data_IF_334913255289
#
_entry.id   IF_334913255289
#
_cell.length_a   1.000
_cell.length_b   1.000
_cell.length_c   1.000
_cell.angle_alpha   90.00
_cell.angle_beta   90.00
_cell.angle_gamma   90.00
#
_symmetry.space_group_name_H-M   'P 1'
#
loop_
_entity.id
_entity.type
_entity.pdbx_description
1 polymer ?
#
# COMPACT_ATOMS: atom_id res chain seq x y z
N UNK A 1 -14.34 -37.62 31.92
CA UNK A 1 -14.02 -36.92 32.87
C UNK A 1 -12.67 -35.80 32.27
N UNK A 2 -13.25 -34.85 31.40
CA UNK A 2 -13.11 -33.66 32.15
C UNK A 2 -12.02 -32.90 32.69
N UNK A 3 -11.59 -32.07 32.70
CA UNK A 3 -11.20 -30.62 31.84
C UNK A 3 -9.94 -30.42 31.64
N UNK A 4 -9.67 -30.22 30.69
CA UNK A 4 -9.96 -28.97 30.02
C UNK A 4 -8.50 -27.58 30.63
N UNK A 5 -7.48 -27.49 29.52
CA UNK A 5 -6.56 -26.62 29.50
C UNK A 5 -7.06 -25.27 28.38
N UNK A 6 -8.03 -24.80 29.10
CA UNK A 6 -7.99 -23.06 28.60
C UNK A 6 -6.66 -22.46 28.86
N UNK A 7 -5.90 -21.90 27.98
CA UNK A 7 -5.20 -20.62 27.78
C UNK A 7 -5.97 -19.49 27.48
N UNK A 8 -6.64 -19.38 28.84
CA UNK A 8 -7.06 -17.72 28.61
C UNK A 8 -6.24 -16.73 28.55
N UNK A 9 -6.27 -15.68 27.62
CA UNK A 9 -5.46 -14.79 27.83
C UNK A 9 -5.45 -13.92 29.18
N UNK A 10 -4.70 -14.03 29.72
CA UNK A 10 -4.58 -12.67 30.92
C UNK A 10 -4.46 -11.64 29.87
N UNK A 11 -5.40 -11.07 30.17
CA UNK A 11 -5.03 -9.64 29.53
C UNK A 11 -4.10 -8.51 30.77
N UNK A 12 -3.19 -8.36 29.89
CA UNK A 12 -1.73 -7.57 30.47
C UNK A 12 -2.28 -6.37 31.05
N UNK A 13 -2.47 -6.26 32.63
CA UNK A 13 -2.79 -5.26 33.18
C UNK A 13 -1.69 -4.00 33.31
N UNK A 14 -1.54 -3.18 32.22
CA UNK A 14 -0.96 -2.20 31.78
C UNK A 14 -1.75 -0.77 31.84
N UNK A 15 -1.70 -0.24 33.09
CA UNK A 15 -3.05 0.66 33.57
C UNK A 15 -2.21 1.77 34.47
N UNK A 16 -1.62 1.17 35.65
CA UNK A 16 -0.60 2.51 36.09
C UNK A 16 0.14 3.21 36.13
N UNK A 17 1.34 2.94 35.28
CA UNK A 17 2.27 3.47 34.41
C UNK A 17 2.06 4.58 33.15
N UNK A 18 1.04 4.10 32.34
CA UNK A 18 0.79 5.11 31.41
C UNK A 18 -0.17 5.98 31.40
N UNK A 19 -0.86 6.51 32.47
CA UNK A 19 -1.22 7.67 33.17
C UNK A 19 -0.48 8.45 33.35
N UNK A 20 1.08 8.26 34.10
CA UNK A 20 2.13 8.99 34.45
C UNK A 20 2.54 9.95 33.21
N UNK A 21 3.22 8.64 32.49
CA UNK A 21 4.00 9.61 31.16
C UNK A 21 3.25 10.43 30.08
N UNK A 22 1.76 9.79 29.71
CA UNK A 22 0.80 10.91 29.01
C UNK A 22 0.65 12.10 30.12
N UNK A 23 0.81 12.45 31.45
CA UNK A 23 0.29 13.31 32.50
C UNK A 23 2.22 14.03 32.49
N UNK A 24 3.05 13.61 32.72
CA UNK A 24 4.17 14.23 32.44
C UNK A 24 4.33 14.89 31.48
N UNK A 25 4.61 14.21 30.14
CA UNK A 25 4.64 15.07 28.88
C UNK A 25 3.50 15.89 28.82
N UNK A 26 2.23 15.72 29.33
CA UNK A 26 0.83 16.54 28.88
C UNK A 26 0.77 16.22 27.51
N UNK A 27 0.99 14.70 27.20
CA UNK A 27 0.43 14.41 25.83
C UNK A 27 -1.07 13.47 26.18
N UNK A 28 -2.27 14.55 25.13
CA UNK A 28 -3.53 13.39 25.09
C UNK A 28 -3.36 12.37 24.53
N UNK A 29 -2.78 11.76 23.96
CA UNK A 29 -2.48 10.23 23.42
C UNK A 29 -0.92 9.81 23.37
N UNK A 30 -0.88 8.83 23.56
CA UNK A 30 0.45 7.75 23.53
C UNK A 30 1.05 8.50 22.12
N UNK A 31 1.86 8.68 21.55
CA UNK A 31 2.46 9.15 20.35
C UNK A 31 3.33 8.02 19.39
N UNK A 32 3.33 6.89 20.41
CA UNK A 32 4.36 5.57 19.97
C UNK A 32 3.87 4.59 19.92
N UNK A 33 2.34 4.07 20.21
CA UNK A 33 1.28 3.49 20.30
C UNK A 33 1.01 3.22 19.24
N UNK A 34 0.20 1.90 18.81
CA UNK A 34 -0.60 1.41 17.92
C UNK A 34 -1.28 2.37 17.29
N UNK A 35 -1.10 3.26 16.51
CA UNK A 35 -1.72 4.09 15.42
C UNK A 35 -2.78 3.86 14.74
N UNK A 36 -4.05 3.17 14.83
CA UNK A 36 -5.02 2.73 14.12
C UNK A 36 -5.67 3.82 12.92
N UNK A 37 -5.74 5.48 13.58
CA UNK A 37 -6.20 6.26 12.65
C UNK A 37 -5.56 7.39 12.94
N UNK A 38 -4.03 7.54 13.19
CA UNK A 38 -3.76 9.26 12.75
C UNK A 38 -3.99 10.03 11.43
N UNK A 39 -4.37 10.92 11.16
CA UNK A 39 -4.68 11.86 10.50
C UNK A 39 -2.78 12.69 10.16
N UNK A 40 -2.33 12.89 11.55
CA UNK A 40 -0.88 12.81 11.58
C UNK A 40 0.04 12.37 10.77
N UNK A 41 0.29 13.16 9.42
CA UNK A 41 1.37 12.63 8.48
C UNK A 41 2.58 13.39 8.54
N UNK A 42 3.61 13.14 9.37
CA UNK A 42 4.56 13.94 9.65
C UNK A 42 5.65 13.83 8.28
N UNK A 43 5.68 14.45 7.66
CA UNK A 43 6.26 14.74 6.28
C UNK A 43 7.95 15.29 6.57
N UNK A 44 8.56 14.29 7.32
CA UNK A 44 10.21 14.31 7.21
C UNK A 44 10.68 14.62 5.83
N UNK A 45 12.23 14.92 5.73
CA UNK A 45 12.58 14.58 4.52
C UNK A 45 12.60 13.75 3.87
N UNK A 46 12.83 12.75 3.73
CA UNK A 46 13.11 11.30 3.10
C UNK A 46 11.04 11.52 2.64
N UNK A 47 10.11 11.46 3.38
CA UNK A 47 8.95 11.44 3.00
C UNK A 47 8.22 12.49 1.71
N UNK A 48 9.16 13.92 1.88
CA UNK A 48 8.72 14.39 0.59
C UNK A 48 9.37 14.74 -0.29
N UNK A 49 10.14 13.74 -0.49
CA UNK A 49 11.23 13.54 -1.35
C UNK A 49 10.61 12.46 -2.36
N UNK A 50 9.69 10.93 -1.47
CA UNK A 50 9.53 10.38 -1.71
C UNK A 50 7.83 10.69 -2.52
N UNK A 51 7.70 11.63 -2.19
CA UNK A 51 5.90 12.24 -2.46
C UNK A 51 6.80 13.17 -4.40
N UNK A 52 7.59 13.54 -4.18
CA UNK A 52 8.22 14.49 -5.01
C UNK A 52 8.59 13.19 -6.67
N UNK A 53 9.14 12.27 -6.38
CA UNK A 53 9.40 11.36 -6.67
C UNK A 53 8.11 10.43 -7.29
N UNK A 54 7.28 10.36 -6.54
CA UNK A 54 6.08 9.49 -6.92
C UNK A 54 5.55 10.66 -8.27
N UNK A 55 5.33 11.86 -8.21
CA UNK A 55 4.49 13.25 -8.79
C UNK A 55 5.36 13.24 -9.94
N UNK A 56 6.53 13.15 -9.82
CA UNK A 56 7.88 13.02 -11.03
C UNK A 56 7.71 11.99 -12.00
N UNK A 57 7.36 10.34 -11.54
CA UNK A 57 6.89 9.28 -12.44
C UNK A 57 5.46 9.27 -12.55
N UNK A 58 4.91 10.20 -12.55
CA UNK A 58 3.44 10.26 -13.07
C UNK A 58 3.29 11.10 -14.51
N UNK A 59 4.43 12.15 -14.08
CA UNK A 59 4.38 13.04 -14.91
C UNK A 59 5.66 12.22 -16.37
N UNK A 60 6.61 11.66 -16.24
CA UNK A 60 7.55 11.10 -16.70
C UNK A 60 6.65 10.04 -17.60
N UNK A 61 5.40 9.57 -17.75
CA UNK A 61 5.04 8.63 -18.13
C UNK A 61 5.72 7.14 -18.22
N UNK A 62 6.88 7.05 -16.37
CA UNK A 62 7.29 5.58 -16.27
C UNK A 62 6.27 4.86 -15.98
N UNK A 63 5.50 3.81 -16.35
CA UNK A 63 4.78 2.99 -15.79
C UNK A 63 4.74 1.89 -14.53
N UNK A 64 6.33 2.06 -13.56
CA UNK A 64 6.87 1.23 -12.53
C UNK A 64 8.02 1.81 -11.92
N UNK A 65 7.75 1.91 -10.45
CA UNK A 65 8.97 2.27 -9.07
C UNK A 65 8.38 1.33 -8.29
N UNK A 66 9.88 1.36 -7.89
CA UNK A 66 10.56 0.15 -6.66
C UNK A 66 10.46 1.36 -5.39
N UNK A 67 10.15 0.98 -4.60
CA UNK A 67 10.31 1.58 -3.16
C UNK A 67 11.17 0.77 -2.29
N UNK A 68 12.06 1.04 -2.40
CA UNK A 68 13.41 -0.03 -1.00
C UNK A 68 12.59 0.83 0.10
N UNK A 69 11.89 -0.28 1.80
CA UNK A 69 12.07 0.52 2.52
C UNK A 69 12.17 -0.32 3.70
N UNK A 70 13.08 -0.26 4.97
CA UNK A 70 13.19 -0.93 6.07
C UNK A 70 11.93 -1.06 6.94
N UNK A 71 11.65 -1.67 7.56
CA UNK A 71 10.99 -1.92 8.40
C UNK A 71 10.64 -0.91 9.90
N UNK A 72 9.55 -0.17 9.76
CA UNK A 72 9.46 0.71 10.43
C UNK A 72 9.79 1.82 9.75
N UNK A 73 10.21 2.60 8.62
CA UNK A 73 9.99 3.96 8.22
C UNK A 73 8.87 5.05 7.78
N UNK A 74 7.80 3.89 7.98
CA UNK A 74 6.75 5.21 7.76
C UNK A 74 6.09 4.79 6.05
N UNK A 75 6.96 3.77 5.93
CA UNK A 75 6.38 3.32 4.00
C UNK A 75 4.68 2.89 4.60
N UNK A 76 4.10 2.22 4.44
CA UNK A 76 2.81 2.34 4.98
C UNK A 76 2.17 3.30 4.59
N UNK A 77 2.40 4.39 5.48
CA UNK A 77 1.93 5.49 6.22
C UNK A 77 1.83 6.13 5.10
N UNK A 78 2.82 6.55 4.38
CA UNK A 78 3.02 7.00 3.11
C UNK A 78 2.43 6.77 1.91
N UNK A 79 2.37 5.42 1.55
CA UNK A 79 1.21 4.88 0.50
C UNK A 79 -0.29 5.21 1.16
N UNK A 80 -0.50 5.37 2.29
CA UNK A 80 -2.11 5.27 2.56
C UNK A 80 -2.50 6.75 2.24
N UNK A 81 -1.52 7.35 2.93
CA UNK A 81 -1.44 9.34 2.73
C UNK A 81 -1.50 9.56 0.84
N UNK A 82 -1.02 8.87 0.51
CA UNK A 82 -1.02 9.30 -1.53
C UNK A 82 -1.80 8.51 -1.63
N UNK A 83 -2.34 7.44 -1.52
CA UNK A 83 -3.64 6.84 -1.77
C UNK A 83 -5.04 7.61 -1.32
N UNK A 84 -4.81 8.61 -0.67
CA UNK A 84 -5.92 9.34 -0.28
C UNK A 84 -6.40 10.56 -0.40
N UNK A 85 -5.06 10.64 -2.09
CA UNK A 85 -5.08 12.01 -3.11
C UNK A 85 -5.96 11.43 -4.23
N UNK A 86 -6.47 12.31 -4.80
CA UNK A 86 -6.87 12.55 -6.05
C UNK A 86 -6.09 13.06 -7.10
N UNK A 87 -5.31 13.63 -7.17
CA UNK A 87 -4.30 14.20 -7.77
C UNK A 87 -3.18 13.96 -6.99
N UNK A 88 -1.57 13.93 -7.85
CA UNK A 88 -0.37 14.06 -7.84
C UNK A 88 0.40 15.35 -8.72
N UNK A 89 0.74 15.89 -8.28
CA UNK A 89 1.02 17.53 -9.22
C UNK A 89 -0.19 17.85 -9.61
N UNK A 90 -0.27 17.99 -11.26
CA UNK A 90 -1.04 18.64 -12.20
C UNK A 90 -1.93 17.40 -12.81
N UNK A 91 -1.98 16.24 -12.65
CA UNK A 91 -1.94 15.27 -12.63
C UNK A 91 -3.20 14.36 -11.88
N UNK A 92 -4.51 14.21 -12.86
CA UNK A 92 -5.41 13.72 -12.00
C UNK A 92 -5.15 11.98 -11.76
N UNK A 93 -5.40 11.60 -10.92
CA UNK A 93 -5.18 10.08 -10.28
C UNK A 93 -5.89 9.53 -9.39
N UNK A 94 -6.44 7.99 -9.94
CA UNK A 94 -7.31 7.41 -8.81
C UNK A 94 -6.33 6.47 -8.48
N UNK A 95 -6.28 6.52 -7.13
CA UNK A 95 -4.98 5.70 -6.10
C UNK A 95 -5.76 4.27 -5.80
N UNK A 96 -4.96 3.16 -6.18
CA UNK A 96 -5.49 1.96 -5.13
C UNK A 96 -4.59 1.42 -5.11
N UNK A 97 -4.59 0.81 -3.02
CA UNK A 97 -3.57 0.35 -2.22
C UNK A 97 -4.12 -0.91 -1.87
N UNK A 98 -2.63 -1.74 -2.18
CA UNK A 98 -2.85 -3.19 -1.99
C UNK A 98 -1.81 -3.71 -0.76
N UNK A 99 -2.19 -4.51 -0.30
CA UNK A 99 -0.51 -5.60 0.24
C UNK A 99 -0.36 -6.40 -0.80
N UNK A 100 0.88 -6.91 -0.96
CA UNK A 100 1.60 -8.21 -1.12
C UNK A 100 1.26 -9.31 -0.13
N UNK A 101 1.94 -10.43 -0.09
CA UNK A 101 1.40 -11.41 0.56
C UNK A 101 0.46 -12.40 0.06
N UNK A 102 0.81 -12.82 -1.17
CA UNK A 102 -0.24 -13.73 -1.66
C UNK A 102 0.31 -14.89 -2.52
N UNK A 103 0.02 -16.04 -2.89
CA UNK A 103 0.60 -17.29 -2.97
C UNK A 103 0.65 -17.23 -4.74
N UNK A 104 -0.04 -16.34 -5.43
CA UNK A 104 -0.43 -16.67 -6.83
C UNK A 104 -0.56 -15.09 -7.47
N UNK A 105 -0.67 -15.08 -8.72
CA UNK A 105 -1.06 -13.72 -9.70
C UNK A 105 -2.26 -13.81 -9.44
N UNK A 106 -2.84 -14.98 -9.48
CA UNK A 106 -4.66 -14.55 -9.24
C UNK A 106 -4.83 -14.02 -8.36
N UNK A 107 -4.52 -14.16 -7.17
CA UNK A 107 -4.63 -13.99 -6.11
C UNK A 107 -4.21 -12.39 -5.69
N UNK A 108 -3.59 -11.92 -6.32
CA UNK A 108 -2.88 -10.59 -6.31
C UNK A 108 -4.30 -9.98 -7.52
N UNK A 109 -4.32 -10.35 -8.16
CA UNK A 109 -5.47 -9.85 -9.21
C UNK A 109 -6.82 -9.73 -8.72
N UNK A 110 -7.18 -10.90 -7.91
CA UNK A 110 -8.08 -10.72 -6.78
C UNK A 110 -8.32 -9.65 -6.06
N UNK A 111 -6.91 -9.35 -5.06
CA UNK A 111 -6.49 -8.24 -4.52
C UNK A 111 -7.22 -7.31 -4.75
N UNK A 112 -6.51 -6.55 -6.06
CA UNK A 112 -6.96 -5.48 -7.01
C UNK A 112 -8.45 -5.44 -7.42
N UNK A 113 -8.89 -6.24 -7.74
CA UNK A 113 -10.30 -6.20 -8.12
C UNK A 113 -11.27 -5.45 -6.97
N UNK A 114 -11.11 -6.31 -5.99
CA UNK A 114 -11.54 -6.00 -4.62
C UNK A 114 -11.27 -4.76 -4.30
N UNK A 115 -9.82 -3.80 -4.58
CA UNK A 115 -9.90 -2.74 -4.33
C UNK A 115 -10.31 -1.82 -4.75
N UNK A 116 -10.62 -2.23 -6.50
CA UNK A 116 -10.86 -1.45 -7.39
C UNK A 116 -12.65 -1.54 -7.13
N UNK A 117 -13.07 -2.20 -6.47
CA UNK A 117 -14.35 -2.35 -6.26
C UNK A 117 -15.29 -3.63 -7.47
N UNK A 118 -14.61 -4.01 -8.51
CA UNK A 118 -15.00 -4.95 -9.08
C UNK A 118 -14.80 -6.56 -8.49
N UNK A 119 -15.84 -7.49 -9.69
CA UNK A 119 -15.82 -8.44 -8.77
C UNK A 119 -14.89 -9.11 -9.27
N UNK A 120 -14.47 -9.70 -8.18
CA UNK A 120 -12.98 -10.57 -7.80
C UNK A 120 -12.60 -11.87 -9.07
N UNK A 121 -13.74 -12.45 -9.04
CA UNK A 121 -13.82 -13.56 -9.05
C UNK A 121 -13.94 -14.21 -10.54
N UNK A 122 -12.88 -15.49 -10.85
CA UNK A 122 -13.22 -16.12 -12.56
C UNK A 122 -11.73 -15.29 -13.25
N UNK A 123 -11.62 -15.91 -14.32
CA UNK A 123 -10.49 -16.11 -15.09
C UNK A 123 -10.78 -14.97 -15.75
N UNK A 124 -11.30 -13.81 -15.81
CA UNK A 124 -11.77 -12.59 -16.38
C UNK A 124 -10.95 -11.77 -15.67
N UNK A 125 -10.89 -11.54 -14.31
CA UNK A 125 -10.47 -10.42 -13.12
C UNK A 125 -9.09 -9.63 -13.80
N UNK A 126 -8.03 -10.33 -14.02
CA UNK A 126 -7.38 -8.68 -14.90
C UNK A 126 -8.03 -8.45 -16.24
N UNK A 127 -8.92 -8.82 -17.33
CA UNK A 127 -9.52 -8.28 -18.04
C UNK A 127 -10.15 -7.27 -17.78
N UNK A 128 -11.43 -7.68 -16.79
CA UNK A 128 -12.00 -6.56 -16.05
C UNK A 128 -11.29 -4.94 -15.60
N UNK A 129 -10.32 -6.15 -14.82
CA UNK A 129 -9.23 -4.55 -14.01
C UNK A 129 -8.76 -3.73 -15.50
N UNK A 130 -8.51 -4.13 -16.21
CA UNK A 130 -7.70 -3.58 -17.65
C UNK A 130 -8.74 -2.27 -18.35
N UNK A 131 -10.18 -3.25 -18.25
CA UNK A 131 -11.35 -2.60 -19.19
C UNK A 131 -11.79 -1.35 -17.91
N UNK A 132 -11.19 -1.45 -16.68
CA UNK A 132 -11.99 -0.29 -15.59
C UNK A 132 -10.51 0.82 -15.95
N UNK A 133 -9.06 0.12 -15.70
CA UNK A 133 -8.35 1.01 -15.86
C UNK A 133 -8.05 1.78 -16.97
N UNK A 134 -8.43 1.63 -18.44
CA UNK A 134 -8.50 2.03 -19.99
C UNK A 134 -10.15 3.05 -19.46
N UNK A 135 -10.76 2.50 -18.52
CA UNK A 135 -11.67 3.32 -18.63
C UNK A 135 -11.71 4.89 -18.09
N UNK A 136 -10.76 4.32 -17.19
CA UNK A 136 -10.12 5.90 -16.47
C UNK A 136 -9.45 6.64 -17.29
N UNK A 137 -8.57 6.27 -18.26
CA UNK A 137 -7.70 6.71 -19.25
C UNK A 137 -8.58 7.58 -19.96
N UNK A 138 -9.34 6.94 -20.32
CA UNK A 138 -10.19 7.43 -21.26
C UNK A 138 -10.70 8.97 -21.11
N UNK A 139 -10.71 8.95 -19.30
CA UNK A 139 -10.92 10.82 -18.74
C UNK A 139 -10.04 11.33 -18.37
N UNK A 140 -8.85 11.15 -18.97
CA UNK A 140 -7.36 11.69 -18.53
C UNK A 140 -7.04 11.30 -17.41
N UNK A 141 -7.69 10.21 -16.35
CA UNK A 141 -7.79 10.01 -15.00
C UNK A 141 -6.30 9.12 -15.00
N UNK A 142 -5.14 8.71 -14.05
CA UNK A 142 -4.36 7.61 -14.34
C UNK A 142 -4.72 6.90 -12.86
N UNK A 143 -4.22 5.60 -13.29
CA UNK A 143 -4.36 4.70 -11.89
C UNK A 143 -3.34 4.33 -11.22
N UNK A 144 -3.13 4.61 -9.97
CA UNK A 144 -1.58 4.39 -9.46
C UNK A 144 -1.89 3.17 -8.75
N UNK A 145 -1.32 2.42 -8.71
CA UNK A 145 -1.76 0.94 -7.84
C UNK A 145 -0.27 1.08 -7.18
N UNK A 146 -0.16 1.30 -5.78
CA UNK A 146 0.58 1.59 -5.03
C UNK A 146 0.04 0.21 -4.37
N UNK A 147 1.64 -1.03 -3.89
CA UNK A 147 1.33 -2.54 -3.48
C UNK A 147 2.54 -2.11 -1.96
N UNK A 148 1.62 -2.17 -1.27
CA UNK A 148 3.20 -2.42 0.04
C UNK A 148 2.92 -3.94 0.13
N UNK A 149 4.46 -3.85 0.84
CA UNK A 149 5.43 -5.34 0.89
C UNK A 149 4.79 -6.34 0.33
N UNK A 150 5.47 -5.60 -1.40
CA UNK A 150 5.14 -6.19 -2.87
C UNK A 150 5.73 -7.57 -2.42
N UNK A 151 5.57 -8.71 -2.98
CA UNK A 151 5.98 -9.95 -3.37
C UNK A 151 6.25 -10.37 -4.65
N UNK A 152 6.22 -11.66 -5.29
CA UNK A 152 6.92 -12.07 -6.16
C UNK A 152 5.39 -12.34 -7.09
N UNK A 153 4.64 -12.72 -6.70
CA UNK A 153 3.60 -12.86 -7.73
C UNK A 153 2.66 -11.47 -7.80
N UNK A 154 2.66 -10.85 -6.68
CA UNK A 154 2.24 -9.12 -7.03
C UNK A 154 3.02 -8.68 -7.90
N UNK A 155 4.00 -8.41 -7.87
CA UNK A 155 5.14 -7.74 -9.25
C UNK A 155 5.03 -7.85 -10.39
N UNK A 156 4.66 -9.58 -10.59
CA UNK A 156 4.12 -10.26 -12.15
C UNK A 156 3.10 -9.75 -12.69
N UNK A 157 2.10 -9.78 -10.87
CA UNK A 157 0.79 -9.13 -11.87
C UNK A 157 0.46 -8.10 -11.99
N UNK A 158 1.54 -7.40 -11.58
CA UNK A 158 1.76 -5.95 -11.87
C UNK A 158 2.57 -5.54 -13.32
N UNK A 159 3.40 -5.97 -13.67
CA UNK A 159 4.16 -6.35 -14.98
C UNK A 159 2.85 -6.78 -16.24
N UNK A 160 1.95 -7.73 -15.41
CA UNK A 160 1.00 -8.14 -17.09
C UNK A 160 -0.12 -6.78 -16.94
N UNK A 161 -0.13 -6.59 -16.32
CA UNK A 161 -1.16 -5.30 -16.22
C UNK A 161 -0.23 -3.92 -16.63
N UNK A 162 0.53 -3.29 -16.28
CA UNK A 162 1.57 -2.56 -16.69
C UNK A 162 1.94 -2.48 -18.32
N UNK A 163 2.42 -3.60 -18.42
CA UNK A 163 2.25 -3.42 -20.14
C UNK A 163 0.88 -3.83 -21.24
N UNK A 164 -0.07 -3.69 -20.59
CA UNK A 164 -1.45 -3.98 -21.78
C UNK A 164 -2.17 -2.26 -20.96
N UNK A 165 -1.58 -1.83 -20.24
CA UNK A 165 -2.37 -0.81 -19.86
C UNK A 165 -1.68 0.60 -19.58
N UNK A 166 -1.89 1.47 -20.86
CA UNK A 166 -0.73 2.72 -20.97
C UNK A 166 -0.86 3.52 -19.33
N UNK A 167 -2.58 3.43 -18.81
CA UNK A 167 -2.75 4.75 -17.87
C UNK A 167 -2.65 3.80 -16.35
N UNK A 168 -1.91 2.85 -16.51
CA UNK A 168 -1.49 2.29 -15.28
C UNK A 168 -0.04 2.67 -14.93
N UNK A 169 -0.11 3.24 -13.55
CA UNK A 169 1.53 3.43 -13.10
C UNK A 169 1.23 2.09 -11.71
N UNK A 170 2.43 1.45 -11.17
CA UNK A 170 2.71 1.12 -10.53
C UNK A 170 3.79 1.66 -9.35
N UNK A 171 3.78 1.13 -7.90
CA UNK A 171 4.56 1.36 -7.20
C UNK A 171 4.95 0.51 -6.27
N UNK A 172 5.66 -0.86 -6.40
CA UNK A 172 5.87 -1.38 -4.87
C UNK A 172 6.78 -0.99 -4.49
N UNK A 173 6.19 -1.19 -2.82
CA UNK A 173 6.98 -1.13 -1.40
C UNK A 173 7.86 -2.21 -1.23
N UNK A 174 8.97 -2.51 -1.11
CA UNK A 174 9.34 -3.46 -0.33
C UNK A 174 10.75 -3.65 0.24
N UNK A 175 10.87 -4.51 1.16
CA UNK A 175 11.95 -4.49 2.04
C UNK A 175 13.58 -4.85 1.18
N UNK A 176 14.59 -3.81 1.77
CA UNK A 176 15.99 -3.83 1.07
C UNK A 176 16.92 -5.13 0.54
N UNK A 177 15.87 -5.96 1.49
CA UNK A 177 16.56 -7.53 1.86
C UNK A 177 15.74 -8.65 0.64
N UNK A 178 14.19 -8.00 0.58
CA UNK A 178 13.55 -8.42 -0.83
C UNK A 178 13.32 -7.69 -2.13
N UNK A 179 13.99 -7.04 -2.00
CA UNK A 179 14.26 -6.33 -3.64
C UNK A 179 14.87 -7.36 -4.70
N UNK A 180 15.97 -7.75 -4.04
CA UNK A 180 16.61 -9.02 -5.44
C UNK A 180 15.89 -9.33 -5.96
N UNK A 181 14.81 -10.44 -5.06
CA UNK A 181 13.64 -11.15 -6.13
C UNK A 181 12.78 -10.25 -7.20
N UNK A 182 12.37 -9.16 -7.00
CA UNK A 182 11.56 -8.06 -7.50
C UNK A 182 12.32 -7.74 -9.02
N UNK A 183 13.88 -7.36 -8.95
CA UNK A 183 14.46 -7.01 -9.99
C UNK A 183 14.62 -7.80 -11.57
N UNK A 184 13.66 -8.82 -11.28
CA UNK A 184 13.41 -9.38 -12.63
C UNK A 184 12.33 -9.29 -13.62
N UNK A 185 11.33 -8.65 -12.54
CA UNK A 185 9.96 -8.03 -13.31
C UNK A 185 10.02 -6.70 -13.31
N UNK A 186 11.02 -5.73 -13.40
CA UNK A 186 10.96 -4.51 -14.06
C UNK A 186 11.81 -4.37 -15.03
#
# INVERSE_FOLDING_TARGET
MMLGYRDAEEPTVWTATHMNFLQHWSLQRNPFGPVANSDAFFAGLPQREAIARLEYLIRSETRSALMMCDRGCGATTLLKRVSGTSGLGNNAVDAVLTSGGVTSTAAAFSRLAVALSIDPFGDRAAQRISEAIAASGKNQVRTLWLIDRCDLPTAEAAAILSTTNRSLCTVMCTSTQSASELQVTL
#
